data_IF_671394717532
#
_entry.id   IF_671394717532
#
_cell.length_a   1.000
_cell.length_b   1.000
_cell.length_c   1.000
_cell.angle_alpha   90.00
_cell.angle_beta   90.00
_cell.angle_gamma   90.00
#
_symmetry.space_group_name_H-M   'P 1'
#
loop_
_entity.id
_entity.type
_entity.pdbx_description
1 polymer ?
#
# COMPACT_ATOMS: atom_id res chain seq x y z
N UNK A 1 -18.11 -4.88 -24.29
CA UNK A 1 -17.12 -5.61 -24.04
C UNK A 1 -17.43 -6.46 -24.45
N UNK A 2 -16.17 -7.41 -24.71
CA UNK A 2 -16.25 -8.59 -25.21
C UNK A 2 -16.58 -10.03 -24.60
N UNK A 3 -16.21 -10.06 -23.90
CA UNK A 3 -16.23 -10.85 -22.68
C UNK A 3 -17.73 -10.79 -21.48
N UNK A 4 -18.07 -9.70 -21.53
CA UNK A 4 -19.10 -9.10 -20.05
C UNK A 4 -19.08 -9.35 -18.74
N UNK A 5 -17.07 -9.36 -18.41
CA UNK A 5 -16.97 -9.48 -17.42
C UNK A 5 -16.21 -7.96 -16.80
N UNK A 6 -15.99 -7.39 -15.33
CA UNK A 6 -15.48 -6.74 -15.48
C UNK A 6 -13.88 -6.48 -15.71
N UNK A 7 -13.28 -5.65 -15.75
CA UNK A 7 -11.68 -5.17 -16.02
C UNK A 7 -11.09 -4.17 -15.28
N UNK A 8 -10.44 -4.97 -14.60
CA UNK A 8 -9.24 -3.87 -13.53
C UNK A 8 -7.91 -3.81 -14.05
N UNK A 9 -7.53 -2.97 -14.25
CA UNK A 9 -6.36 -2.37 -15.80
C UNK A 9 -5.64 -1.24 -14.74
N UNK A 10 -4.02 -2.10 -14.04
CA UNK A 10 -3.38 -1.35 -13.15
C UNK A 10 -2.23 -0.80 -14.18
N UNK A 11 -1.27 -0.12 -13.94
CA UNK A 11 0.00 0.02 -14.18
C UNK A 11 0.96 0.35 -13.41
N UNK A 12 2.22 0.75 -13.92
CA UNK A 12 3.48 0.88 -13.15
C UNK A 12 4.52 1.76 -13.42
N UNK A 13 4.62 2.67 -12.54
CA UNK A 13 5.80 3.91 -12.65
C UNK A 13 7.34 2.96 -12.03
N UNK A 14 8.44 3.46 -13.16
CA UNK A 14 9.23 2.92 -12.69
C UNK A 14 10.27 3.96 -11.95
N UNK A 15 11.28 4.52 -12.36
CA UNK A 15 11.96 5.65 -11.55
C UNK A 15 11.21 7.08 -11.89
N UNK A 16 10.86 6.92 -12.55
CA UNK A 16 10.06 8.65 -13.25
C UNK A 16 8.23 8.40 -12.92
N UNK A 17 7.54 9.39 -12.60
CA UNK A 17 6.75 9.75 -12.42
C UNK A 17 5.10 9.48 -13.45
N UNK A 18 6.25 8.59 -14.45
CA UNK A 18 5.19 8.38 -15.76
C UNK A 18 5.47 7.28 -15.93
N UNK A 19 4.35 6.63 -17.15
CA UNK A 19 4.25 5.92 -17.98
C UNK A 19 5.76 5.01 -19.03
N UNK A 20 5.66 4.37 -19.45
CA UNK A 20 7.12 4.17 -20.68
C UNK A 20 6.99 5.34 -21.55
N UNK A 21 5.51 5.29 -21.91
CA UNK A 21 4.59 6.09 -23.21
C UNK A 21 4.91 7.93 -22.54
N UNK A 22 4.80 7.97 -21.38
CA UNK A 22 5.20 9.55 -21.06
C UNK A 22 3.85 9.83 -20.39
N UNK A 23 3.32 9.22 -20.43
CA UNK A 23 1.88 9.61 -19.44
C UNK A 23 1.83 9.90 -18.22
N UNK A 24 1.24 11.01 -17.24
CA UNK A 24 1.11 11.24 -16.16
C UNK A 24 0.42 10.19 -15.76
N UNK A 25 -0.05 10.28 -14.19
CA UNK A 25 -0.95 8.88 -13.58
C UNK A 25 -2.35 9.55 -13.86
N UNK A 26 -2.72 10.67 -13.98
CA UNK A 26 -3.86 11.23 -14.19
C UNK A 26 -4.49 10.68 -15.85
N UNK A 27 -3.73 11.39 -16.81
CA UNK A 27 -3.99 10.55 -17.85
C UNK A 27 -4.13 9.75 -18.90
N UNK A 28 -3.17 8.70 -17.57
CA UNK A 28 -3.71 7.13 -17.95
C UNK A 28 -4.31 7.04 -17.13
N UNK A 29 -5.26 7.23 -16.00
CA UNK A 29 -6.40 6.73 -15.57
C UNK A 29 -7.80 7.43 -16.40
N UNK A 30 -7.19 8.36 -16.48
CA UNK A 30 -8.64 8.82 -18.12
C UNK A 30 -8.94 7.93 -19.44
N UNK A 31 -7.24 7.81 -19.40
CA UNK A 31 -7.55 7.02 -20.85
C UNK A 31 -7.80 5.36 -20.82
N UNK A 32 -7.60 5.36 -19.48
CA UNK A 32 -8.02 3.69 -18.83
C UNK A 32 -9.37 3.57 -18.65
N UNK A 33 -10.34 4.43 -18.02
CA UNK A 33 -11.57 4.28 -18.03
C UNK A 33 -12.08 4.96 -19.34
N UNK A 34 -11.86 6.04 -19.97
CA UNK A 34 -12.45 5.97 -21.32
C UNK A 34 -12.46 4.82 -22.67
N UNK A 35 -11.33 3.80 -22.24
CA UNK A 35 -11.24 2.45 -22.79
C UNK A 35 -12.38 1.69 -22.11
N UNK A 36 -13.17 2.07 -21.13
CA UNK A 36 -13.49 1.24 -20.63
C UNK A 36 -13.60 0.35 -19.55
N UNK A 37 -12.33 0.29 -18.81
CA UNK A 37 -12.14 -0.38 -17.60
C UNK A 37 -13.10 0.12 -16.48
N UNK A 38 -13.46 -1.05 -15.38
CA UNK A 38 -13.96 -0.52 -14.43
C UNK A 38 -13.51 -0.33 -13.56
N UNK A 39 -12.22 -0.81 -13.39
CA UNK A 39 -11.44 -0.48 -12.14
C UNK A 39 -9.83 0.05 -12.88
N UNK A 40 -8.79 1.12 -12.34
CA UNK A 40 -7.94 1.37 -13.05
C UNK A 40 -7.26 1.88 -11.95
N UNK A 41 -5.21 2.05 -11.45
CA UNK A 41 -5.12 2.31 -10.82
C UNK A 41 -3.17 2.19 -11.00
N UNK A 42 -2.78 1.63 -9.67
CA UNK A 42 -1.61 1.62 -9.63
C UNK A 42 -0.98 -0.23 -8.99
N UNK A 43 0.40 -0.83 -9.25
CA UNK A 43 0.60 -1.36 -9.16
C UNK A 43 2.13 -1.78 -8.95
N UNK A 44 2.61 -3.12 -8.32
CA UNK A 44 4.33 -2.83 -8.08
C UNK A 44 5.14 -2.05 -8.27
N UNK A 45 6.96 -2.45 -8.64
CA UNK A 45 8.15 -1.56 -8.28
C UNK A 45 7.96 -0.39 -7.02
N UNK A 46 6.98 0.44 -6.77
CA UNK A 46 7.44 1.26 -5.69
C UNK A 46 6.43 1.03 -4.51
N UNK A 47 7.01 1.47 -3.08
CA UNK A 47 6.91 1.09 -1.88
C UNK A 47 5.04 2.17 -1.92
N UNK A 48 4.27 2.16 -0.79
CA UNK A 48 3.17 2.55 -0.58
C UNK A 48 3.29 4.12 -0.08
N UNK A 49 4.42 4.78 0.11
CA UNK A 49 5.39 6.15 -0.04
C UNK A 49 5.38 6.87 -1.60
N UNK A 50 6.09 6.25 -2.22
CA UNK A 50 6.49 6.62 -3.55
C UNK A 50 5.28 6.56 -4.60
N UNK A 51 4.21 5.57 -4.38
CA UNK A 51 2.81 5.29 -5.15
C UNK A 51 1.51 6.21 -4.21
N UNK A 52 1.11 6.35 -3.66
CA UNK A 52 0.20 6.91 -2.80
C UNK A 52 -0.01 8.45 -3.50
N UNK A 53 1.06 9.11 -3.43
CA UNK A 53 0.88 10.76 -4.12
C UNK A 53 0.75 10.45 -5.61
N UNK A 54 1.25 9.58 -6.74
CA UNK A 54 0.40 9.80 -7.72
C UNK A 54 -1.09 8.74 -7.62
N UNK A 55 -1.61 8.09 -6.63
CA UNK A 55 -3.23 7.52 -6.12
C UNK A 55 -4.06 9.08 -5.90
N UNK A 56 -3.32 9.89 -5.16
CA UNK A 56 -4.17 11.19 -4.70
C UNK A 56 -4.41 11.89 -6.14
N UNK A 57 -3.67 11.79 -7.10
CA UNK A 57 -3.99 12.88 -8.00
C UNK A 57 -4.93 11.54 -8.97
N UNK A 58 -4.91 10.64 -9.31
CA UNK A 58 -6.19 9.75 -9.69
C UNK A 58 -7.48 10.01 -9.59
N UNK A 59 -7.01 10.10 -7.95
CA UNK A 59 -8.68 10.07 -7.02
C UNK A 59 -9.38 11.15 -7.58
N UNK A 60 -8.42 12.59 -7.86
CA UNK A 60 -8.71 14.02 -7.93
C UNK A 60 -9.89 14.17 -9.32
N UNK A 61 -8.77 13.11 -9.97
CA UNK A 61 -9.34 13.54 -11.66
C UNK A 61 -10.00 12.47 -12.19
N UNK A 62 -10.89 11.16 -11.50
CA UNK A 62 -11.61 10.68 -11.91
C UNK A 62 -12.53 9.61 -10.72
N UNK A 63 -13.74 9.64 -11.38
CA UNK A 63 -14.83 9.11 -10.11
C UNK A 63 -14.83 7.82 -9.54
N UNK A 64 -14.35 6.77 -11.05
CA UNK A 64 -14.37 5.63 -10.78
C UNK A 64 -13.75 4.44 -9.80
N UNK A 65 -13.32 3.26 -10.05
CA UNK A 65 -12.84 2.30 -9.19
C UNK A 65 -11.45 2.29 -8.95
N UNK A 66 -10.99 2.89 -7.99
CA UNK A 66 -9.58 2.76 -7.95
C UNK A 66 -8.68 1.74 -7.12
N UNK A 67 -7.58 0.94 -8.11
CA UNK A 67 -7.16 0.11 -7.00
C UNK A 67 -5.81 0.39 -6.72
N UNK A 68 -4.85 0.12 -5.88
CA UNK A 68 -3.30 0.57 -5.24
C UNK A 68 -3.06 -0.82 -5.06
N UNK A 69 -1.72 -1.46 -5.16
CA UNK A 69 -1.26 -2.57 -4.99
C UNK A 69 0.53 -2.43 -5.27
N UNK A 70 0.48 -1.53 -4.07
CA UNK A 70 2.37 -1.29 -4.03
C UNK A 70 3.52 -2.58 -3.62
N UNK A 71 4.71 -2.53 -3.79
CA UNK A 71 5.09 -3.38 -3.38
C UNK A 71 5.32 -3.41 -1.88
N UNK A 72 6.08 -4.81 -1.32
CA UNK A 72 6.22 -4.27 0.25
C UNK A 72 7.97 -3.85 0.63
N UNK A 73 8.80 -3.11 -0.44
CA UNK A 73 10.20 -3.24 -0.41
C UNK A 73 10.50 -1.71 -0.21
N UNK A 74 11.52 -1.24 1.13
CA UNK A 74 11.48 0.26 1.05
C UNK A 74 12.31 0.48 -0.29
N UNK A 75 12.22 1.78 -0.38
CA UNK A 75 13.08 2.10 -1.74
C UNK A 75 13.47 3.90 -1.26
N UNK A 76 15.19 4.27 -2.26
CA UNK A 76 15.22 5.38 -2.18
C UNK A 76 14.15 6.25 -2.50
N UNK A 77 14.03 7.50 -2.28
CA UNK A 77 13.26 8.54 -3.33
C UNK A 77 13.66 8.95 -4.54
N UNK A 78 14.91 8.69 -4.72
CA UNK A 78 15.66 8.92 -6.29
C UNK A 78 15.73 7.95 -7.01
N UNK A 79 15.62 6.66 -6.23
CA UNK A 79 15.38 5.54 -6.93
C UNK A 79 13.85 5.12 -6.62
N UNK A 80 12.54 4.89 -6.86
CA UNK A 80 11.53 4.25 -6.73
C UNK A 80 11.27 3.17 -6.62
N UNK A 81 11.68 2.71 -8.05
CA UNK A 81 11.44 1.10 -8.35
C UNK A 81 12.58 0.27 -7.84
N UNK A 82 11.78 -0.65 -7.32
CA UNK A 82 13.06 -1.93 -6.26
C UNK A 82 13.35 -2.65 -7.29
N UNK A 83 13.24 -2.58 -8.14
CA UNK A 83 14.46 -3.76 -9.20
C UNK A 83 15.56 -2.89 -10.01
N UNK A 84 15.38 -1.51 -10.05
CA UNK A 84 16.48 -0.67 -9.83
C UNK A 84 17.92 -0.99 -8.71
N UNK A 85 16.98 -1.69 -8.05
CA UNK A 85 18.07 -1.54 -6.82
C UNK A 85 19.41 -2.16 -6.99
N UNK A 86 20.37 -2.47 -6.40
CA UNK A 86 21.83 -3.48 -6.47
C UNK A 86 21.11 -4.96 -5.36
N UNK A 87 20.20 -4.23 -4.43
CA UNK A 87 19.92 -5.81 -3.79
C UNK A 87 18.99 -6.57 -4.78
N UNK A 88 18.01 -6.29 -5.93
CA UNK A 88 17.49 -7.50 -6.62
C UNK A 88 18.06 -7.65 -7.60
N UNK A 89 17.80 -9.67 -7.55
CA UNK A 89 16.25 -10.00 -6.99
C UNK A 89 16.91 -10.71 -5.90
N UNK A 90 18.25 -10.83 -4.89
CA UNK A 90 18.61 -11.76 -3.76
C UNK A 90 18.81 -10.96 -2.62
N UNK A 91 19.18 -9.47 -2.50
CA UNK A 91 19.60 -8.98 -1.30
C UNK A 91 18.06 -8.22 -0.78
N UNK A 92 17.28 -8.28 -1.02
CA UNK A 92 15.66 -7.41 -0.68
C UNK A 92 15.41 -7.42 0.54
N UNK A 93 15.52 -8.86 1.35
CA UNK A 93 14.65 -9.23 2.55
C UNK A 93 14.87 -8.06 3.53
N UNK A 94 15.97 -7.34 3.91
CA UNK A 94 16.20 -6.21 4.44
C UNK A 94 15.67 -4.80 4.45
N UNK A 95 14.64 -4.53 3.55
CA UNK A 95 13.69 -3.74 2.67
C UNK A 95 12.78 -4.36 3.09
N UNK A 96 12.30 -5.21 3.46
CA UNK A 96 10.90 -5.81 3.40
C UNK A 96 10.29 -4.79 4.18
N UNK A 97 9.31 -4.09 4.09
CA UNK A 97 8.11 -2.95 4.85
C UNK A 97 7.75 -4.04 6.20
N UNK A 98 7.59 -3.56 7.05
CA UNK A 98 6.63 -4.25 8.50
C UNK A 98 5.39 -4.51 8.24
N UNK A 99 4.55 -5.25 8.66
CA UNK A 99 2.96 -6.24 8.43
C UNK A 99 2.46 -4.78 9.52
N UNK A 100 3.10 -3.61 10.30
CA UNK A 100 2.74 -2.71 10.68
C UNK A 100 2.39 -1.55 9.44
N UNK A 101 3.30 -1.15 8.37
CA UNK A 101 3.88 -0.69 7.70
C UNK A 101 2.61 -0.13 6.39
N UNK A 102 2.37 -1.71 6.04
CA UNK A 102 1.52 -2.39 4.88
C UNK A 102 0.28 -2.10 5.78
N UNK A 103 -0.32 -1.93 7.49
CA UNK A 103 -2.01 -1.87 7.80
C UNK A 103 -1.90 -0.33 7.67
N UNK A 104 -0.45 0.68 8.42
CA UNK A 104 -0.88 2.05 7.63
C UNK A 104 -0.84 2.49 6.43
N UNK A 105 -0.52 1.92 5.78
CA UNK A 105 -0.51 2.13 4.04
C UNK A 105 -2.18 1.79 4.19
N UNK A 106 -2.44 0.46 4.45
CA UNK A 106 -3.48 0.68 3.79
C UNK A 106 -4.91 1.33 4.34
N UNK A 107 -5.05 1.89 5.39
CA UNK A 107 -5.56 3.33 6.48
C UNK A 107 -5.52 4.53 5.86
N UNK A 108 -4.29 4.48 4.85
CA UNK A 108 -3.82 6.13 4.25
C UNK A 108 -4.95 5.88 3.04
N UNK A 109 -4.83 4.19 2.26
CA UNK A 109 -5.40 4.28 0.96
C UNK A 109 -6.57 4.14 0.60
N UNK A 110 -7.42 3.72 2.06
CA UNK A 110 -9.05 4.03 1.87
C UNK A 110 -9.38 5.56 2.46
N UNK A 111 -8.28 6.35 3.07
CA UNK A 111 -8.75 7.82 3.09
C UNK A 111 -8.81 8.51 1.70
N UNK A 112 -7.77 8.06 1.36
CA UNK A 112 -8.15 8.56 -0.36
C UNK A 112 -8.73 7.99 -0.96
N UNK A 113 -9.73 7.38 -0.47
CA UNK A 113 -11.05 6.80 -1.23
C UNK A 113 -10.31 5.67 -2.42
N UNK A 114 -9.65 5.13 -2.42
CA UNK A 114 -9.08 3.68 -2.99
C UNK A 114 -9.95 2.47 -2.32
N UNK A 115 -10.93 1.63 -3.60
CA UNK A 115 -11.55 0.88 -3.67
C UNK A 115 -11.05 -0.58 -3.38
N UNK A 116 -9.83 -1.10 -4.26
CA UNK A 116 -8.95 -1.77 -4.24
C UNK A 116 -7.71 -1.78 -3.76
N UNK A 117 -7.76 -1.71 -2.34
CA UNK A 117 -6.40 -2.19 -1.71
C UNK A 117 -5.69 -3.66 -1.04
N UNK A 118 -4.87 -3.69 -2.10
CA UNK A 118 -4.21 -4.84 -2.15
C UNK A 118 -2.55 -4.18 -1.92
N UNK A 119 -1.88 -5.57 -2.13
CA UNK A 119 -0.40 -5.79 -2.62
C UNK A 119 0.35 -6.08 -3.57
N UNK A 120 1.98 -6.28 -4.04
CA UNK A 120 2.65 -6.64 -4.59
C UNK A 120 3.82 -7.17 -4.63
N UNK A 121 5.13 -7.42 -5.27
CA UNK A 121 5.78 -7.88 -5.03
C UNK A 121 6.37 -8.00 -3.17
N UNK A 122 7.06 -8.66 -2.59
CA UNK A 122 7.95 -8.64 -1.38
C UNK A 122 6.30 -9.01 -0.11
N UNK A 123 5.32 -8.99 -0.31
CA UNK A 123 4.00 -8.46 0.35
C UNK A 123 3.94 -10.58 0.85
N UNK A 124 4.12 -10.49 1.51
CA UNK A 124 3.92 -11.94 2.14
C UNK A 124 2.40 -12.05 3.17
N UNK A 125 1.51 -13.22 3.05
CA UNK A 125 0.62 -13.45 4.07
C UNK A 125 0.21 -12.69 6.06
N UNK A 126 0.96 -12.37 5.90
CA UNK A 126 1.41 -11.63 7.68
C UNK A 126 0.76 -9.92 6.64
N UNK A 127 1.30 -9.44 5.96
CA UNK A 127 1.09 -8.05 5.62
C UNK A 127 -0.34 -7.77 5.22
N UNK A 128 -1.04 -8.77 4.32
CA UNK A 128 -2.55 -8.76 3.70
C UNK A 128 -3.23 -9.23 4.78
N UNK A 129 -3.12 -9.92 6.11
CA UNK A 129 -4.07 -9.53 7.33
C UNK A 129 -3.78 -8.45 8.34
N UNK A 130 -2.80 -8.34 8.44
CA UNK A 130 -2.73 -7.04 9.31
C UNK A 130 -3.67 -5.90 8.79
N UNK A 131 -3.18 -5.62 6.99
CA UNK A 131 -4.07 -5.00 6.45
C UNK A 131 -5.80 -4.74 6.61
N UNK A 132 -5.81 -6.26 6.44
CA UNK A 132 -7.40 -6.46 6.13
C UNK A 132 -7.56 -6.56 8.35
N UNK A 133 -7.09 -6.38 9.14
CA UNK A 133 -7.32 -6.23 10.30
C UNK A 133 -7.40 -4.70 10.73
N UNK A 134 -6.49 -3.83 10.31
CA UNK A 134 -6.60 -2.08 10.07
C UNK A 134 -7.93 -1.83 8.87
N UNK A 135 -8.08 -2.45 8.00
CA UNK A 135 -9.63 -2.20 7.53
C UNK A 135 -10.77 -2.79 8.30
N UNK A 136 -10.50 -3.31 9.45
CA UNK A 136 -11.63 -3.85 9.64
C UNK A 136 -12.67 -4.78 9.22
N UNK A 137 -11.70 -5.86 8.34
CA UNK A 137 -12.01 -7.01 7.69
C UNK A 137 -11.86 -8.19 7.70
N UNK A 138 -11.02 -8.30 9.05
CA UNK A 138 -10.69 -9.25 9.79
C UNK A 138 -11.12 -9.39 11.47
N UNK A 139 -11.58 -10.36 11.81
CA UNK A 139 -11.83 -10.43 13.36
C UNK A 139 -10.43 -10.10 14.39
N UNK A 140 -10.82 -9.70 15.47
CA UNK A 140 -9.23 -9.04 16.27
C UNK A 140 -9.33 -10.21 16.71
N UNK A 141 -9.60 -11.76 16.52
CA UNK A 141 -9.29 -12.72 17.47
C UNK A 141 -8.25 -13.34 16.55
N UNK A 142 -7.00 -13.08 16.30
CA UNK A 142 -6.16 -13.46 15.58
C UNK A 142 -5.11 -14.14 17.22
N UNK A 143 -5.59 -14.69 18.16
CA UNK A 143 -4.64 -14.73 19.14
C UNK A 143 -3.80 -14.55 20.13
N UNK A 144 -3.88 -14.65 21.45
CA UNK A 144 -3.47 -13.57 22.43
C UNK A 144 -2.35 -13.09 23.01
N UNK A 145 -1.65 -12.01 22.10
CA UNK A 145 -0.48 -11.66 22.67
C UNK A 145 -1.26 -10.22 23.64
N UNK A 146 -1.74 -10.37 24.88
CA UNK A 146 -2.50 -9.89 25.65
C UNK A 146 -1.39 -8.87 26.70
N UNK A 147 -1.69 -7.78 26.20
CA UNK A 147 -1.45 -6.87 27.19
C UNK A 147 -2.01 -6.95 28.75
N UNK A 148 -1.56 -6.26 29.98
CA UNK A 148 -2.62 -5.97 30.73
C UNK A 148 -2.23 -7.27 32.08
N UNK A 149 -1.83 -8.22 31.69
CA UNK A 149 -1.61 -8.96 32.93
C UNK A 149 -1.12 -9.08 34.43
N UNK A 150 -1.22 -9.42 35.25
CA UNK A 150 -0.90 -8.56 36.41
C UNK A 150 0.51 -8.49 36.90
N UNK A 151 1.24 -8.95 35.98
CA UNK A 151 2.99 -7.93 35.43
C UNK A 151 3.03 -7.98 34.52
N UNK A 152 3.54 -7.38 33.56
CA UNK A 152 4.19 -7.06 32.58
C UNK A 152 5.17 -8.48 32.11
N UNK A 153 4.76 -8.63 30.86
CA UNK A 153 5.44 -10.31 30.42
C UNK A 153 6.59 -9.95 29.07
N UNK A 154 7.01 -8.34 29.01
CA UNK A 154 7.96 -8.21 28.11
C UNK A 154 8.12 -6.78 28.62
N UNK A 155 9.44 -6.38 27.94
CA UNK A 155 9.91 -5.10 27.89
C UNK A 155 9.41 -4.25 27.29
N UNK A 156 8.48 -4.60 26.26
CA UNK A 156 7.63 -3.45 25.51
C UNK A 156 6.03 -3.12 26.19
N UNK A 157 6.16 -4.02 27.63
CA UNK A 157 5.03 -3.69 28.28
C UNK A 157 5.56 -2.84 29.48
N UNK A 158 6.75 -3.58 30.05
CA UNK A 158 7.43 -2.76 31.21
C UNK A 158 7.68 -1.40 30.51
N UNK A 159 7.99 -0.90 29.64
CA UNK A 159 8.49 0.76 29.16
C UNK A 159 7.30 1.36 28.75
N UNK A 160 6.31 0.54 28.43
CA UNK A 160 4.59 1.24 27.92
C UNK A 160 4.96 2.26 26.60
N UNK A 161 5.48 1.40 25.66
CA UNK A 161 5.99 1.98 24.17
C UNK A 161 5.10 2.49 23.29
N UNK A 162 3.25 2.00 23.71
CA UNK A 162 2.20 2.32 23.47
C UNK A 162 1.72 3.49 23.84
N UNK A 163 2.46 4.27 25.25
CA UNK A 163 1.92 5.73 25.60
C UNK A 163 2.74 6.90 25.10
N UNK A 164 3.45 6.54 23.57
CA UNK A 164 4.02 7.86 23.31
C UNK A 164 3.51 8.37 21.63
N UNK A 165 2.75 8.93 21.99
CA UNK A 165 1.85 9.99 20.61
C UNK A 165 0.23 10.24 20.70
N UNK A 166 -0.32 10.65 21.90
CA UNK A 166 -1.51 10.90 21.67
C UNK A 166 -2.11 12.27 22.95
N UNK A 167 -0.50 12.77 23.86
CA UNK A 167 -0.72 13.66 24.68
C UNK A 167 0.20 14.53 24.29
N UNK A 168 -0.47 15.59 23.99
CA UNK A 168 -0.78 17.19 24.26
C UNK A 168 -0.08 17.83 22.43
N UNK A 169 -0.80 18.56 21.80
CA UNK A 169 -1.00 19.56 21.46
C UNK A 169 -2.64 19.90 21.91
N UNK A 170 -2.55 20.98 22.77
CA UNK A 170 -3.87 21.92 23.12
C UNK A 170 -3.75 22.95 22.30
#
# INVERSE_FOLDING_TARGET
>A
RTTGLPTMVTICFENKDQTAEGKTAVEAAQALFDAGADIVGMNCLRPPEHMLPAMEQMRRAVSGYLGCQPVAYRTPKEKPDFTSLPEFPYALDPLQLTRKEMADYALRARDIGINYIGACCGSVAMHIREMGRALGKVSEDLGPWKKGGAKPMSAYEYYDHDHSASAGKK
#
